data_IF_919957514487
#
_entry.id   IF_919957514487
#
_cell.length_a   1.000
_cell.length_b   1.000
_cell.length_c   1.000
_cell.angle_alpha   90.00
_cell.angle_beta   90.00
_cell.angle_gamma   90.00
#
_symmetry.space_group_name_H-M   'P 1'
#
loop_
_entity.id
_entity.type
_entity.pdbx_description
1 polymer ?
#
# COMPACT_ATOMS: atom_id res chain seq x y z
N UNK A 1 -11.52 6.35 17.84
CA UNK A 1 -13.12 5.94 17.70
C UNK A 1 -14.11 6.39 16.38
N UNK A 2 -13.88 7.84 16.57
CA UNK A 2 -14.53 8.94 15.55
C UNK A 2 -14.52 9.25 14.08
N UNK A 3 -13.07 8.60 13.23
CA UNK A 3 -13.41 8.88 11.70
C UNK A 3 -14.08 8.03 11.12
N UNK A 4 -14.62 7.63 11.21
CA UNK A 4 -15.29 7.01 10.34
C UNK A 4 -17.27 7.17 10.16
N UNK A 5 -17.65 7.90 10.63
CA UNK A 5 -19.35 8.09 11.09
C UNK A 5 -19.91 8.35 9.62
N UNK A 6 -19.46 9.43 9.18
CA UNK A 6 -19.81 10.16 7.58
C UNK A 6 -20.01 8.76 6.39
N UNK A 7 -18.85 8.28 6.26
CA UNK A 7 -18.97 7.32 5.24
C UNK A 7 -19.50 5.89 5.64
N UNK A 8 -19.26 5.44 6.53
CA UNK A 8 -19.71 3.85 6.67
C UNK A 8 -21.12 3.66 6.13
N UNK A 9 -22.26 4.02 6.64
CA UNK A 9 -23.18 3.51 6.25
C UNK A 9 -22.92 3.00 4.33
N UNK A 10 -23.05 4.17 3.51
CA UNK A 10 -22.80 3.73 2.16
C UNK A 10 -21.58 2.47 2.08
N UNK A 11 -20.37 2.65 2.28
CA UNK A 11 -19.32 1.57 2.34
C UNK A 11 -20.15 0.19 3.06
N UNK A 12 -20.73 0.23 3.81
CA UNK A 12 -21.00 -0.88 5.17
C UNK A 12 -22.08 -1.83 3.62
N UNK A 13 -22.68 -1.07 3.18
CA UNK A 13 -24.01 -1.49 2.14
C UNK A 13 -23.91 -2.45 1.00
N UNK A 14 -22.50 -1.43 0.78
CA UNK A 14 -21.84 -1.60 -0.59
C UNK A 14 -20.61 -2.82 -0.18
N UNK A 15 -20.09 -3.23 1.00
CA UNK A 15 -19.55 -4.43 1.03
C UNK A 15 -20.79 -5.26 1.44
N UNK A 16 -21.42 -5.67 1.77
CA UNK A 16 -22.37 -6.76 2.58
C UNK A 16 -22.93 -7.07 0.88
N UNK A 17 -23.63 -6.30 -0.14
CA UNK A 17 -23.64 -6.78 -1.53
C UNK A 17 -22.30 -7.06 -2.24
N UNK A 18 -21.71 -6.88 -1.54
CA UNK A 18 -19.95 -7.17 -2.42
C UNK A 18 -19.65 -8.87 -2.14
N UNK A 19 -19.85 -9.13 -0.65
CA UNK A 19 -19.35 -10.52 -0.15
C UNK A 19 -20.72 -11.27 -0.67
N UNK A 20 -21.61 -11.24 -0.57
CA UNK A 20 -22.78 -12.36 -1.13
C UNK A 20 -23.26 -12.28 -2.90
N UNK A 21 -22.41 -11.07 -3.23
CA UNK A 21 -22.46 -11.52 -4.85
C UNK A 21 -20.89 -12.04 -5.39
N UNK A 22 -19.79 -11.51 -4.94
CA UNK A 22 -18.85 -12.54 -5.47
C UNK A 22 -18.36 -13.76 -4.39
N UNK A 23 -18.55 -13.48 -2.97
CA UNK A 23 -18.50 -14.74 -2.44
C UNK A 23 -17.12 -15.31 -2.56
N UNK A 24 -16.21 -14.30 -2.08
CA UNK A 24 -14.86 -14.55 -1.71
C UNK A 24 -14.28 -15.34 -1.06
N UNK A 25 -13.12 -16.46 -1.18
CA UNK A 25 -12.58 -17.14 -0.35
C UNK A 25 -11.39 -16.82 0.47
N UNK A 26 -10.92 -15.13 0.47
CA UNK A 26 -10.13 -14.77 0.60
C UNK A 26 -10.65 -13.08 0.80
N UNK A 27 -10.05 -12.45 1.49
CA UNK A 27 -10.60 -10.52 1.39
C UNK A 27 -8.97 -10.05 1.65
N UNK A 28 -7.99 -9.60 0.88
CA UNK A 28 -7.48 -8.96 1.74
C UNK A 28 -7.14 -7.24 1.26
N UNK A 29 -6.78 -6.36 2.33
CA UNK A 29 -7.31 -5.06 2.66
C UNK A 29 -5.10 -4.61 2.48
N UNK A 30 -5.52 -3.66 1.55
CA UNK A 30 -4.58 -2.94 1.41
C UNK A 30 -4.46 -1.14 2.16
N UNK A 31 -5.57 -1.12 2.59
CA UNK A 31 -6.21 0.67 2.43
C UNK A 31 -6.42 0.48 4.47
N UNK A 32 -5.99 1.98 4.77
CA UNK A 32 -6.41 1.92 6.60
C UNK A 32 -7.32 1.76 7.20
N UNK A 33 -8.74 2.56 6.18
CA UNK A 33 -9.73 3.06 6.54
C UNK A 33 -10.82 1.89 6.94
N UNK A 34 -10.83 1.16 5.85
CA UNK A 34 -11.88 -0.01 5.70
C UNK A 34 -12.17 -0.53 6.44
N UNK A 35 -10.91 -1.33 7.11
CA UNK A 35 -10.17 -2.99 7.75
C UNK A 35 -11.58 -3.16 8.73
N UNK A 36 -11.89 -2.07 9.71
CA UNK A 36 -12.99 -2.31 10.63
C UNK A 36 -14.34 -2.43 10.41
N UNK A 37 -14.45 -1.47 8.89
CA UNK A 37 -15.90 -1.52 8.20
C UNK A 37 -16.03 -2.52 7.58
N UNK A 38 -14.76 -3.76 7.08
CA UNK A 38 -14.94 -4.81 6.14
C UNK A 38 -15.15 -6.18 7.75
N UNK A 39 -14.67 -6.05 8.33
CA UNK A 39 -14.95 -6.88 9.36
C UNK A 39 -15.93 -6.93 10.18
N UNK A 40 -16.67 -5.86 10.25
CA UNK A 40 -18.31 -6.01 10.64
C UNK A 40 -19.04 -6.57 10.10
N UNK A 41 -18.90 -6.13 8.37
CA UNK A 41 -19.50 -6.64 7.72
C UNK A 41 -19.52 -8.42 7.27
N UNK A 42 -18.25 -8.46 7.25
CA UNK A 42 -18.25 -10.11 7.75
C UNK A 42 -19.11 -10.76 8.68
N UNK A 43 -19.00 -10.40 10.06
CA UNK A 43 -19.82 -10.43 10.94
C UNK A 43 -21.01 -10.42 11.08
N UNK A 44 -21.33 -9.15 10.43
CA UNK A 44 -22.87 -9.25 9.88
C UNK A 44 -23.42 -10.15 9.43
N UNK A 45 -22.56 -10.60 8.35
CA UNK A 45 -23.04 -11.60 7.66
C UNK A 45 -22.82 -13.14 7.96
N UNK A 46 -22.35 -13.06 9.19
CA UNK A 46 -22.39 -14.57 9.55
C UNK A 46 -21.29 -15.11 8.30
N UNK A 47 -20.35 -14.53 8.06
CA UNK A 47 -19.44 -15.32 7.06
C UNK A 47 -18.42 -15.28 7.55
N UNK A 48 -17.90 -16.76 7.61
CA UNK A 48 -15.97 -17.23 8.48
C UNK A 48 -14.69 -17.00 6.91
N UNK A 49 -14.88 -15.83 6.60
CA UNK A 49 -13.95 -15.62 5.10
C UNK A 49 -12.87 -15.13 5.74
N UNK A 50 -11.73 -15.80 5.87
CA UNK A 50 -10.73 -14.95 6.26
C UNK A 50 -10.20 -13.87 5.95
N UNK A 51 -9.77 -12.63 6.81
CA UNK A 51 -9.52 -11.48 6.27
C UNK A 51 -8.41 -10.80 6.42
N UNK A 52 -7.29 -10.45 5.60
CA UNK A 52 -5.79 -10.26 5.59
C UNK A 52 -5.95 -8.54 5.74
N UNK A 53 -5.13 -8.13 6.79
CA UNK A 53 -4.46 -6.76 6.21
C UNK A 53 -3.16 -6.90 5.94
N UNK A 54 -3.09 -5.58 4.59
CA UNK A 54 -1.29 -5.82 4.06
C UNK A 54 -0.99 -4.15 4.60
N UNK A 55 -0.18 -3.65 5.87
CA UNK A 55 0.51 -1.93 6.15
C UNK A 55 1.44 -2.03 5.20
N UNK A 56 0.64 -1.04 4.65
CA UNK A 56 1.68 -0.23 3.27
C UNK A 56 3.10 0.82 3.97
N UNK A 57 2.11 1.56 5.30
CA UNK A 57 2.82 2.57 6.14
C UNK A 57 4.34 1.86 6.74
N UNK A 58 5.41 2.20 6.01
CA UNK A 58 6.95 2.04 6.15
C UNK A 58 7.32 2.26 7.78
N UNK A 59 7.15 3.56 8.09
CA UNK A 59 7.59 4.31 9.56
C UNK A 59 6.43 4.76 10.35
N UNK A 60 5.27 5.30 9.77
CA UNK A 60 4.76 6.22 11.54
C UNK A 60 3.06 4.83 10.65
N UNK A 61 3.12 4.10 11.74
CA UNK A 61 1.48 2.93 10.99
C UNK A 61 0.52 3.92 11.54
N UNK A 62 -0.34 4.68 10.87
CA UNK A 62 -1.88 5.39 11.41
C UNK A 62 -2.72 4.28 12.21
N UNK A 63 -3.02 5.02 13.23
CA UNK A 63 -3.84 4.32 13.52
C UNK A 63 -5.02 3.53 13.20
N UNK A 64 -5.85 3.65 11.64
CA UNK A 64 -6.57 2.97 11.62
C UNK A 64 -5.96 1.76 10.83
N UNK A 65 -4.90 1.44 10.78
CA UNK A 65 -4.58 0.36 10.61
C UNK A 65 -4.74 -0.98 11.68
N UNK A 66 -4.91 -0.41 12.72
CA UNK A 66 -4.86 -1.22 13.78
C UNK A 66 -6.83 -1.86 14.02
N UNK A 67 -7.11 -2.59 13.10
CA UNK A 67 -8.71 -3.38 13.44
C UNK A 67 -8.69 -4.32 13.83
N UNK A 68 -9.22 -4.63 15.46
CA UNK A 68 -8.70 -5.95 15.87
C UNK A 68 -10.10 -7.03 14.75
N UNK A 69 -9.69 -8.07 14.51
CA UNK A 69 -10.42 -9.10 14.75
C UNK A 69 -9.76 -9.57 12.72
N UNK A 70 -9.33 -8.66 11.99
CA UNK A 70 -8.07 -9.66 11.00
C UNK A 70 -7.86 -10.94 11.76
N UNK A 71 -7.71 -11.71 10.75
CA UNK A 71 -6.92 -12.98 10.94
C UNK A 71 -5.72 -13.18 10.98
N UNK A 72 -5.12 -12.64 9.74
CA UNK A 72 -3.50 -11.90 10.02
C UNK A 72 -3.65 -10.25 9.78
N UNK A 73 -2.31 -9.98 10.04
CA UNK A 73 -1.86 -8.96 10.07
C UNK A 73 -0.50 -8.58 8.95
N UNK A 74 -0.26 -8.31 7.85
CA UNK A 74 1.45 -8.03 7.22
C UNK A 74 2.06 -7.04 7.42
N UNK A 75 3.05 -7.24 8.12
CA UNK A 75 3.53 -5.32 7.79
C UNK A 75 4.81 -5.58 7.73
N UNK A 76 5.32 -4.35 7.31
CA UNK A 76 6.75 -4.25 6.42
C UNK A 76 7.90 -4.22 6.61
N UNK A 77 7.91 -3.53 8.70
CA UNK A 77 9.39 -3.75 8.97
C UNK A 77 8.59 -4.33 10.48
N UNK A 78 10.11 -4.51 11.36
CA UNK A 78 9.94 -4.60 12.77
C UNK A 78 9.56 -3.74 13.22
N UNK A 79 9.65 -2.26 13.46
CA UNK A 79 8.97 -1.70 14.01
C UNK A 79 7.60 -1.29 14.10
N UNK A 80 7.01 -1.51 12.73
CA UNK A 80 5.48 -1.99 12.96
C UNK A 80 4.94 -2.85 13.71
N UNK A 81 5.70 -4.24 13.25
CA UNK A 81 5.65 -5.44 13.58
C UNK A 81 5.17 -5.40 15.85
N UNK A 82 6.76 -4.43 16.29
CA UNK A 82 6.28 -3.97 17.57
C UNK A 82 5.29 -2.93 18.32
N UNK A 83 4.90 -2.50 17.46
CA UNK A 83 3.27 -1.38 17.56
C UNK A 83 2.54 -2.41 17.25
N UNK A 84 2.69 -3.45 16.66
CA UNK A 84 0.93 -4.15 16.89
C UNK A 84 1.30 -4.97 18.34
N UNK A 85 2.28 -5.70 18.43
CA UNK A 85 2.63 -6.04 20.18
C UNK A 85 2.31 -5.39 20.81
N UNK A 86 2.83 -4.48 20.76
CA UNK A 86 2.16 -3.20 21.86
C UNK A 86 0.84 -2.75 22.06
N UNK A 87 -0.18 -3.22 21.25
CA UNK A 87 -1.49 -2.86 21.45
C UNK A 87 -2.14 -4.10 21.57
N UNK A 88 -1.45 -5.12 21.88
CA UNK A 88 -1.74 -6.79 22.24
C UNK A 88 -3.00 -7.31 21.74
N UNK A 89 -2.67 -6.96 20.03
CA UNK A 89 -2.81 -8.03 19.21
C UNK A 89 -2.05 -9.23 19.64
N UNK A 90 -3.00 -10.61 18.66
CA UNK A 90 -2.16 -11.60 18.74
C UNK A 90 -1.30 -11.68 17.97
N UNK A 91 0.23 -12.11 18.91
CA UNK A 91 2.09 -12.17 17.97
C UNK A 91 1.41 -13.51 16.72
N UNK A 92 0.80 -14.40 17.59
CA UNK A 92 0.71 -15.42 15.99
C UNK A 92 -0.38 -15.08 14.81
N UNK A 93 -0.51 -13.57 14.60
CA UNK A 93 -1.31 -13.23 13.75
C UNK A 93 -0.44 -12.26 13.14
N UNK A 94 0.38 -11.52 13.74
CA UNK A 94 1.29 -10.36 13.27
C UNK A 94 2.77 -10.99 12.44
N UNK A 95 2.52 -10.51 11.09
CA UNK A 95 3.78 -11.19 10.43
C UNK A 95 4.54 -10.35 9.38
N UNK A 96 5.93 -10.70 9.43
CA UNK A 96 6.30 -9.64 8.81
C UNK A 96 7.31 -10.02 7.59
N UNK A 97 6.51 -9.49 6.38
CA UNK A 97 6.69 -10.16 5.09
C UNK A 97 7.18 -9.12 4.55
N UNK A 98 7.66 -8.17 4.97
CA UNK A 98 8.43 -6.97 3.99
C UNK A 98 6.70 -5.83 3.02
N UNK A 99 7.09 -5.05 2.71
CA UNK A 99 6.34 -4.09 1.74
C UNK A 99 6.47 -5.07 0.00
N UNK A 100 4.91 -4.96 0.11
CA UNK A 100 4.48 -5.93 -1.32
C UNK A 100 4.96 -5.25 -2.48
N UNK A 101 5.88 -5.86 -2.97
CA UNK A 101 6.43 -4.97 -4.48
C UNK A 101 5.73 -5.97 -5.75
N UNK A 102 5.94 -5.25 -6.31
CA UNK A 102 5.58 -6.13 -7.97
C UNK A 102 7.06 -7.35 -8.33
N UNK A 103 6.43 -8.02 -8.43
CA UNK A 103 7.39 -9.37 -8.65
C UNK A 103 8.78 -9.04 -10.02
N UNK A 104 8.04 -8.21 -10.93
CA UNK A 104 8.62 -8.04 -11.54
C UNK A 104 10.02 -7.12 -11.72
N UNK A 105 10.25 -6.24 -9.98
CA UNK A 105 11.18 -5.89 -9.54
C UNK A 105 12.22 -6.34 -9.13
N UNK A 106 11.93 -8.02 -9.09
CA UNK A 106 13.08 -8.67 -8.15
C UNK A 106 13.71 -9.57 -9.55
N UNK A 107 13.51 -9.31 -10.50
CA UNK A 107 13.98 -10.11 -11.77
C UNK A 107 16.03 -9.23 -12.03
N UNK A 108 16.74 -9.88 -12.59
CA UNK A 108 17.88 -9.26 -13.16
C UNK A 108 17.38 -8.37 -13.68
N UNK A 109 17.93 -7.26 -13.65
CA UNK A 109 18.50 -6.18 -14.67
C UNK A 109 19.60 -5.95 -15.53
N UNK A 110 19.48 -5.35 -16.65
CA UNK A 110 20.45 -5.35 -17.20
C UNK A 110 21.79 -4.69 -16.42
N UNK A 111 22.69 -4.35 -16.89
CA UNK A 111 23.92 -3.49 -15.78
C UNK A 111 23.39 -2.28 -16.17
N UNK A 112 24.62 -1.09 -15.54
CA UNK A 112 24.26 0.07 -15.36
C UNK A 112 24.85 0.94 -16.44
N UNK A 113 25.82 0.10 -17.47
CA UNK A 113 26.39 0.94 -18.46
C UNK A 113 25.32 0.64 -19.49
N UNK A 114 24.25 -0.78 -20.01
CA UNK A 114 23.69 -1.14 -20.61
C UNK A 114 22.46 -0.15 -20.45
N UNK A 115 21.81 0.12 -19.56
CA UNK A 115 20.85 1.11 -19.43
C UNK A 115 21.24 2.58 -19.26
N UNK A 116 22.11 2.67 -18.93
CA UNK A 116 22.39 4.48 -19.40
C UNK A 116 22.58 4.10 -20.90
N UNK A 117 23.21 3.67 -21.71
CA UNK A 117 23.28 3.74 -23.23
C UNK A 117 21.78 3.86 -23.66
N UNK A 118 21.12 2.54 -23.41
CA UNK A 118 19.31 2.28 -23.67
C UNK A 118 19.01 3.91 -23.54
N UNK A 119 19.39 4.16 -22.42
CA UNK A 119 18.31 5.97 -21.69
C UNK A 119 19.32 7.06 -22.54
N UNK A 120 19.86 7.09 -23.06
CA UNK A 120 21.08 7.71 -23.57
C UNK A 120 21.35 8.63 -22.39
N UNK A 121 22.14 8.39 -21.41
CA UNK A 121 22.32 8.91 -20.20
C UNK A 121 24.14 8.79 -20.32
N UNK A 122 24.57 9.79 -20.04
CA UNK A 122 26.32 9.88 -19.41
C UNK A 122 26.38 8.78 -18.70
N UNK A 123 27.91 8.54 -19.06
CA UNK A 123 28.23 7.05 -18.60
C UNK A 123 29.36 6.81 -17.69
N UNK A 124 29.84 8.50 -17.62
CA UNK A 124 30.86 8.77 -17.05
C UNK A 124 30.48 9.98 -15.89
N UNK A 125 28.87 10.44 -15.61
CA UNK A 125 28.85 11.21 -14.97
C UNK A 125 27.78 10.33 -13.92
N UNK A 126 27.58 11.27 -12.47
CA UNK A 126 26.67 10.43 -11.87
C UNK A 126 24.95 11.20 -12.52
N UNK A 127 24.51 10.17 -12.18
CA UNK A 127 22.84 10.52 -12.56
C UNK A 127 21.91 10.26 -11.53
N UNK A 128 21.25 11.77 -11.23
CA UNK A 128 20.09 11.47 -10.14
C UNK A 128 18.74 11.27 -10.52
N UNK A 129 17.97 10.33 -9.99
CA UNK A 129 16.63 10.21 -9.97
C UNK A 129 15.35 10.91 -9.53
N UNK A 130 14.87 11.47 -10.30
CA UNK A 130 13.55 13.22 -9.62
C UNK A 130 12.62 12.31 -10.01
N UNK A 131 12.24 12.16 -8.75
CA UNK A 131 10.55 11.88 -8.26
C UNK A 131 10.08 12.10 -7.91
N UNK A 132 8.83 12.68 -8.57
CA UNK A 132 7.68 13.82 -7.40
C UNK A 132 6.45 13.07 -7.82
N UNK A 133 5.87 12.62 -6.04
CA UNK A 133 4.73 12.27 -6.01
C UNK A 133 3.60 13.53 -6.24
N UNK A 134 2.96 13.61 -7.45
CA UNK A 134 1.79 14.96 -7.59
C UNK A 134 0.07 14.55 -7.20
N UNK A 135 0.26 14.86 -5.68
CA UNK A 135 -1.30 15.13 -5.27
C UNK A 135 -1.43 16.72 -5.85
N UNK A 136 -1.38 16.50 -7.31
CA UNK A 136 -1.92 17.63 -7.80
C UNK A 136 -1.22 19.00 -8.03
N UNK A 137 0.11 19.03 -7.62
CA UNK A 137 0.97 20.20 -7.33
C UNK A 137 2.33 20.17 -8.03
N UNK A 138 2.70 19.87 -8.79
CA UNK A 138 3.94 19.34 -9.49
C UNK A 138 3.97 19.68 -10.76
N UNK A 139 2.93 19.73 -11.48
CA UNK A 139 3.03 20.52 -13.11
C UNK A 139 3.51 21.99 -13.36
N UNK A 140 4.51 22.28 -12.45
CA UNK A 140 4.79 23.42 -11.93
C UNK A 140 6.63 24.14 -12.40
N UNK A 141 6.94 23.03 -12.15
CA UNK A 141 8.96 23.06 -12.31
C UNK A 141 9.30 22.85 -13.43
N UNK A 142 8.78 22.25 -14.81
CA UNK A 142 9.70 22.22 -15.61
C UNK A 142 9.73 22.89 -17.06
N UNK A 143 8.88 24.06 -16.35
CA UNK A 143 9.24 24.87 -17.45
C UNK A 143 10.17 26.47 -17.22
N UNK A 144 11.27 25.83 -16.52
CA UNK A 144 12.58 26.40 -16.38
C UNK A 144 13.79 26.02 -16.77
N UNK A 145 13.97 25.23 -17.68
CA UNK A 145 15.06 24.83 -17.92
C UNK A 145 16.30 24.97 -17.76
N UNK A 146 15.85 24.28 -16.51
CA UNK A 146 17.32 24.28 -15.53
C UNK A 146 18.14 22.17 -15.37
N UNK A 147 17.28 21.54 -16.37
CA UNK A 147 17.98 20.07 -16.26
C UNK A 147 17.89 20.03 -17.69
N UNK A 148 19.00 19.67 -18.09
CA UNK A 148 19.07 19.01 -19.32
C UNK A 148 18.90 18.09 -20.19
N UNK A 149 18.79 16.65 -19.46
CA UNK A 149 17.96 15.20 -19.28
C UNK A 149 17.39 14.96 -18.32
N UNK A 150 16.23 15.27 -18.20
CA UNK A 150 15.14 14.57 -16.87
C UNK A 150 14.20 13.26 -18.31
N UNK A 151 14.49 12.23 -17.37
CA UNK A 151 13.30 11.51 -17.55
C UNK A 151 12.23 11.26 -16.78
N UNK A 152 10.84 11.99 -17.35
CA UNK A 152 9.88 12.04 -16.70
C UNK A 152 8.93 10.72 -17.19
N UNK A 153 9.11 9.36 -15.91
CA UNK A 153 8.33 8.03 -15.89
C UNK A 153 6.98 8.87 -15.53
N UNK A 154 5.74 9.08 -15.81
CA UNK A 154 4.50 9.45 -15.60
C UNK A 154 3.96 8.00 -15.65
N UNK A 155 3.88 7.19 -15.19
CA UNK A 155 3.17 5.83 -15.46
C UNK A 155 2.37 5.91 -13.66
N UNK A 156 0.93 6.11 -14.31
CA UNK A 156 -0.05 5.91 -13.06
C UNK A 156 -0.10 4.18 -12.79
N UNK A 157 0.03 4.62 -10.96
CA UNK A 157 0.32 3.65 -10.41
C UNK A 157 -1.45 3.31 -9.90
N UNK A 158 -1.46 2.11 -10.27
CA UNK A 158 -3.23 1.50 -9.88
C UNK A 158 -2.71 0.10 -10.75
#
# INVERSE_FOLDING_TARGET
MAMTSLATPLIFNGLLKLFTTIQPDVVVSIHPIINFVTIRALKQLGLKIPFITVVTDLISVHFSWFAPGADAYIVPTEQAKQLYLKRKLDPKRVHMLGMPIDPKYTREVATKEELRRKFGLAQDLPVVLLWAVAMGLVACMLRYGLFHRLICQCNYWW
#
